data_IF_263449480085
#
_entry.id   IF_263449480085
#
_cell.length_a   1.000
_cell.length_b   1.000
_cell.length_c   1.000
_cell.angle_alpha   90.00
_cell.angle_beta   90.00
_cell.angle_gamma   90.00
#
_symmetry.space_group_name_H-M   'P 1'
#
loop_
_entity.id
_entity.type
_entity.pdbx_description
1 polymer ?
#
# COMPACT_ATOMS: atom_id res chain seq x y z
N UNK A 1 -25.50 -15.29 -0.61
CA UNK A 1 -25.22 -15.24 -2.24
C UNK A 1 -24.99 -13.92 -2.30
N UNK A 2 -23.10 -13.68 -1.97
CA UNK A 2 -22.45 -12.48 -2.40
C UNK A 2 -22.00 -12.49 -3.83
N UNK A 3 -23.25 -12.63 -4.92
CA UNK A 3 -22.05 -12.39 -6.17
C UNK A 3 -20.94 -11.33 -6.53
N UNK A 4 -20.08 -11.54 -5.90
CA UNK A 4 -19.21 -10.61 -7.03
C UNK A 4 -19.61 -11.01 -8.41
N UNK A 5 -20.18 -10.09 -8.75
CA UNK A 5 -20.23 -9.85 -10.29
C UNK A 5 -18.86 -9.57 -10.97
N UNK A 6 -18.30 -10.15 -11.99
CA UNK A 6 -17.33 -9.68 -12.86
C UNK A 6 -17.16 -8.61 -12.84
N UNK A 7 -18.53 -7.46 -13.09
CA UNK A 7 -18.37 -6.78 -13.26
C UNK A 7 -18.06 -5.38 -11.94
N UNK A 8 -17.90 -6.03 -10.58
CA UNK A 8 -18.13 -5.25 -9.25
C UNK A 8 -16.35 -5.60 -9.22
N UNK A 9 -15.74 -6.44 -9.35
CA UNK A 9 -14.37 -7.05 -9.49
C UNK A 9 -13.41 -6.13 -9.94
N UNK A 10 -14.02 -5.65 -11.62
CA UNK A 10 -13.71 -4.86 -12.42
C UNK A 10 -12.98 -3.66 -12.14
N UNK A 11 -14.41 -2.85 -11.59
CA UNK A 11 -14.66 -1.93 -11.35
C UNK A 11 -13.73 -1.39 -9.84
N UNK A 12 -13.45 -2.14 -8.99
CA UNK A 12 -12.58 -2.52 -8.22
C UNK A 12 -11.08 -2.59 -7.97
N UNK A 13 -10.83 -3.29 -9.33
CA UNK A 13 -9.47 -3.15 -9.85
C UNK A 13 -9.45 -1.69 -10.74
N UNK A 14 -10.29 -1.14 -11.23
CA UNK A 14 -9.96 -0.01 -11.94
C UNK A 14 -10.50 1.25 -11.00
N UNK A 15 -10.91 1.34 -9.64
CA UNK A 15 -10.24 2.22 -7.96
C UNK A 15 -9.08 2.41 -7.86
N UNK A 16 -8.89 1.10 -7.45
CA UNK A 16 -6.99 1.38 -7.29
C UNK A 16 -5.82 1.77 -8.29
N UNK A 17 -6.36 2.13 -8.77
CA UNK A 17 -5.26 3.18 -10.33
C UNK A 17 -6.10 3.96 -10.29
N UNK A 18 -6.86 4.57 -10.15
CA UNK A 18 -7.77 6.03 -10.25
C UNK A 18 -7.53 6.79 -8.83
N UNK A 19 -7.78 6.06 -7.80
CA UNK A 19 -7.73 6.58 -6.46
C UNK A 19 -5.98 6.79 -6.37
N UNK A 20 -5.18 6.00 -7.10
CA UNK A 20 -3.31 6.08 -7.16
C UNK A 20 -3.05 7.39 -8.27
N UNK A 21 -3.89 7.59 -8.93
CA UNK A 21 -3.93 9.31 -9.71
C UNK A 21 -4.12 9.85 -9.65
N UNK A 22 -5.39 10.09 -8.63
CA UNK A 22 -6.03 11.16 -7.99
C UNK A 22 -5.00 11.32 -6.58
N UNK A 23 -4.25 10.63 -5.98
CA UNK A 23 -3.27 10.94 -5.47
C UNK A 23 -1.75 11.35 -5.99
N UNK A 24 -1.54 10.73 -7.01
CA UNK A 24 -0.01 11.28 -7.87
C UNK A 24 -0.44 12.91 -8.70
N UNK A 25 -1.70 13.14 -8.98
CA UNK A 25 -2.59 14.59 -9.00
C UNK A 25 -1.86 15.62 -7.82
N UNK A 26 -2.79 15.13 -6.48
CA UNK A 26 -2.53 16.06 -5.52
C UNK A 26 -0.82 16.59 -5.21
N UNK A 27 0.29 15.51 -5.18
CA UNK A 27 1.60 15.51 -5.09
C UNK A 27 2.20 16.05 -5.91
N UNK A 28 1.59 16.10 -7.27
CA UNK A 28 2.23 17.06 -8.42
C UNK A 28 1.65 18.37 -8.38
N UNK A 29 0.47 18.70 -7.45
CA UNK A 29 0.33 20.30 -7.20
C UNK A 29 1.69 20.86 -6.29
N UNK A 30 1.66 22.32 -6.44
CA UNK A 30 3.13 22.59 -6.04
C UNK A 30 2.03 23.49 -4.84
N UNK A 31 1.48 22.64 -3.73
CA UNK A 31 0.96 22.64 -2.24
C UNK A 31 2.16 23.12 -1.77
N UNK A 32 2.98 24.60 -1.94
CA UNK A 32 3.96 24.97 -1.17
C UNK A 32 3.73 24.86 0.28
N UNK A 33 3.33 23.83 1.22
CA UNK A 33 2.89 23.92 2.64
C UNK A 33 3.53 23.23 3.24
N UNK A 34 4.54 22.36 2.74
CA UNK A 34 5.65 21.67 3.80
C UNK A 34 7.18 22.37 4.59
N UNK A 35 6.69 22.40 5.81
CA UNK A 35 8.21 22.33 6.15
C UNK A 35 9.21 21.69 6.40
N UNK A 36 10.81 22.36 6.32
CA UNK A 36 11.74 22.03 6.07
C UNK A 36 12.05 20.70 6.95
N UNK A 37 11.50 20.61 7.95
CA UNK A 37 11.63 19.27 8.92
C UNK A 37 10.32 18.09 9.00
N UNK A 38 9.43 18.42 7.63
CA UNK A 38 8.63 17.16 7.74
C UNK A 38 8.56 16.74 6.48
N UNK A 39 8.30 15.15 6.44
CA UNK A 39 8.36 14.54 5.57
C UNK A 39 6.61 13.59 5.20
N UNK A 40 5.72 14.47 4.70
CA UNK A 40 3.99 13.78 4.36
C UNK A 40 4.56 12.16 4.50
N UNK A 41 3.42 11.41 4.99
CA UNK A 41 3.01 10.06 4.84
C UNK A 41 3.36 9.46 2.88
N UNK A 42 3.72 8.32 3.09
CA UNK A 42 3.51 8.03 1.72
C UNK A 42 2.11 7.63 1.33
N UNK A 43 1.34 7.88 0.99
CA UNK A 43 0.03 7.47 0.53
C UNK A 43 0.02 6.82 -0.14
N UNK A 44 0.86 6.32 -1.53
CA UNK A 44 0.79 5.24 -2.70
C UNK A 44 0.90 4.11 -2.15
N UNK A 45 1.93 3.93 -1.29
CA UNK A 45 2.20 2.88 -0.78
C UNK A 45 1.13 2.02 0.14
N UNK A 46 1.19 3.20 1.31
CA UNK A 46 -0.24 2.71 2.22
C UNK A 46 -1.35 2.43 1.64
N UNK A 47 -1.90 2.89 0.69
CA UNK A 47 -3.37 2.65 -0.01
C UNK A 47 -2.53 1.00 -0.64
N UNK A 48 -1.62 0.98 -1.14
CA UNK A 48 -1.34 -0.66 -1.82
C UNK A 48 -1.79 -1.05 -1.00
N UNK A 49 -0.90 -1.32 0.49
CA UNK A 49 -0.33 -2.38 1.30
C UNK A 49 -1.94 -2.32 2.07
N UNK A 50 -2.80 -1.32 2.20
CA UNK A 50 -4.12 -1.43 2.81
C UNK A 50 -5.00 -2.46 2.29
N UNK A 51 -4.82 -1.97 0.99
CA UNK A 51 -6.14 -3.07 -0.20
C UNK A 51 -5.38 -4.52 -0.33
N UNK A 52 -4.18 -4.70 -0.36
CA UNK A 52 -3.07 -5.80 -0.60
C UNK A 52 -3.79 -6.70 0.61
N UNK A 53 -3.91 -6.28 2.03
CA UNK A 53 -4.53 -7.33 3.18
C UNK A 53 -5.72 -7.20 3.26
N UNK A 54 -6.56 -6.67 2.72
CA UNK A 54 -8.34 -6.72 2.98
C UNK A 54 -8.80 -7.25 1.95
N UNK A 55 -7.90 -7.01 0.70
CA UNK A 55 -9.28 -7.55 -0.90
C UNK A 55 -7.76 -8.07 -1.65
N UNK A 56 -6.84 -9.14 -1.38
CA UNK A 56 -5.83 -9.51 -2.58
C UNK A 56 -6.69 -9.35 -3.74
N UNK A 57 -7.99 -9.87 -4.18
CA UNK A 57 -8.09 -9.77 -5.13
C UNK A 57 -8.81 -8.95 -5.94
N UNK A 58 -8.77 -7.48 -5.65
CA UNK A 58 -9.07 -6.60 -6.34
C UNK A 58 -7.57 -5.76 -6.82
N UNK A 59 -6.06 -6.18 -6.05
CA UNK A 59 -4.84 -5.68 -6.27
C UNK A 59 -4.15 -6.35 -6.53
N UNK A 60 -3.97 -6.75 -8.40
CA UNK A 60 -2.87 -7.60 -8.97
C UNK A 60 -1.88 -6.65 -8.88
N UNK A 61 -0.56 -8.03 -8.31
CA UNK A 61 0.63 -7.41 -8.21
C UNK A 61 1.20 -6.63 -9.65
N UNK A 62 0.87 -6.73 -10.66
CA UNK A 62 0.85 -6.21 -12.01
C UNK A 62 0.55 -4.73 -11.34
N UNK A 63 -0.48 -4.47 -11.53
CA UNK A 63 -1.66 -2.86 -10.91
C UNK A 63 -0.81 -2.45 -10.15
N UNK A 64 -0.19 -2.64 -9.10
CA UNK A 64 1.04 -2.17 -8.13
C UNK A 64 1.88 -1.45 -9.02
N UNK A 65 2.39 -2.85 -9.37
CA UNK A 65 3.58 -2.50 -10.44
C UNK A 65 3.54 -1.05 -11.01
N UNK A 66 2.65 -1.31 -12.07
CA UNK A 66 2.34 -0.25 -13.25
C UNK A 66 2.03 0.70 -12.56
N UNK A 67 1.43 1.38 -11.47
CA UNK A 67 1.13 2.31 -10.80
C UNK A 67 2.67 2.71 -10.04
N UNK A 68 3.40 2.09 -9.24
CA UNK A 68 4.21 2.47 -8.39
C UNK A 68 5.25 2.59 -9.43
N UNK A 69 5.32 2.54 -11.02
CA UNK A 69 6.45 2.67 -11.73
C UNK A 69 6.17 3.75 -12.66
N UNK A 70 4.50 3.67 -13.13
CA UNK A 70 4.54 5.32 -12.98
C UNK A 70 4.80 6.43 -11.95
N UNK A 71 4.18 6.24 -10.91
CA UNK A 71 4.86 6.92 -9.91
C UNK A 71 6.65 7.62 -9.39
N UNK A 72 7.23 6.44 -9.98
CA UNK A 72 8.51 6.52 -9.84
C UNK A 72 9.09 7.44 -10.73
N UNK A 73 8.48 7.65 -12.01
CA UNK A 73 9.01 8.45 -13.83
C UNK A 73 7.97 9.87 -12.85
N UNK A 74 7.02 9.99 -12.54
CA UNK A 74 6.33 11.22 -12.24
C UNK A 74 6.89 11.99 -11.07
N UNK A 75 7.38 11.23 -10.02
CA UNK A 75 8.09 11.84 -9.22
C UNK A 75 9.44 11.91 -9.13
N UNK A 76 10.02 11.75 -10.36
CA UNK A 76 11.52 11.96 -10.97
C UNK A 76 12.19 11.12 -9.77
N UNK A 77 11.87 9.68 -9.19
CA UNK A 77 12.46 8.87 -8.50
C UNK A 77 13.38 7.99 -9.06
N UNK A 78 14.22 7.20 -8.46
CA UNK A 78 15.09 6.16 -9.08
C UNK A 78 14.15 4.82 -10.09
N UNK A 79 13.55 4.66 -11.45
CA UNK A 79 12.90 4.33 -11.87
C UNK A 79 12.69 2.70 -11.09
N UNK A 80 11.94 2.32 -10.88
CA UNK A 80 11.09 0.71 -10.98
C UNK A 80 12.08 0.19 -9.50
N UNK A 81 12.83 0.73 -8.89
CA UNK A 81 13.09 0.19 -7.25
C UNK A 81 12.22 0.15 -6.27
N UNK A 82 11.33 1.76 -6.49
CA UNK A 82 10.39 1.21 -5.26
C UNK A 82 9.32 0.74 -5.38
N UNK A 83 8.90 0.62 -6.86
CA UNK A 83 7.67 0.05 -7.81
C UNK A 83 8.04 -1.68 -7.12
N UNK A 84 9.39 -1.98 -6.91
CA UNK A 84 9.39 -3.45 -7.06
C UNK A 84 9.41 -3.61 -5.57
N UNK A 85 10.22 -2.81 -4.68
CA UNK A 85 9.77 -2.82 -3.06
C UNK A 85 8.25 -2.98 -2.85
N UNK A 86 7.40 -1.95 -3.60
CA UNK A 86 6.05 -2.48 -3.13
C UNK A 86 5.59 -3.38 -3.45
N UNK A 87 5.46 -4.23 -4.64
CA UNK A 87 4.92 -5.08 -4.87
C UNK A 87 5.71 -6.37 -4.49
N UNK A 88 6.94 -6.96 -3.70
CA UNK A 88 6.97 -7.30 -2.43
C UNK A 88 6.67 -7.18 -1.59
N UNK A 89 6.74 -6.24 -0.73
CA UNK A 89 5.97 -5.66 -0.04
C UNK A 89 4.49 -6.17 0.33
N UNK A 90 3.74 -6.15 -0.95
CA UNK A 90 2.40 -6.10 -0.96
C UNK A 90 2.22 -7.60 -0.74
N UNK A 91 2.62 -8.77 -1.80
CA UNK A 91 2.54 -9.97 -1.71
C UNK A 91 3.22 -10.87 -0.52
N UNK A 92 4.11 -10.38 0.06
CA UNK A 92 4.27 -10.98 2.00
C UNK A 92 3.59 -10.53 2.65
N UNK A 93 2.76 -9.49 2.26
CA UNK A 93 1.67 -9.13 2.97
C UNK A 93 0.41 -10.21 2.93
N UNK A 94 -0.22 -10.18 1.67
CA UNK A 94 -0.85 -11.30 1.31
C UNK A 94 -0.54 -12.89 1.61
N UNK A 95 0.41 -13.33 1.71
CA UNK A 95 0.87 -14.38 1.90
C UNK A 95 0.84 -14.88 3.57
N UNK A 96 0.61 -12.99 4.15
CA UNK A 96 0.79 -13.10 5.87
C UNK A 96 -0.82 -13.12 6.55
N UNK A 97 -1.86 -12.66 5.62
CA UNK A 97 -3.04 -12.54 5.44
C UNK A 97 -4.08 -13.56 5.58
N UNK A 98 -3.50 -14.72 5.51
CA UNK A 98 -4.39 -16.48 5.18
C UNK A 98 -5.62 -16.45 5.97
N UNK A 99 -6.91 -16.83 5.55
CA UNK A 99 -7.72 -17.02 6.24
C UNK A 99 -8.27 -17.10 7.76
N UNK A 100 -6.89 -18.24 8.22
CA UNK A 100 -7.08 -19.19 9.38
C UNK A 100 -6.14 -18.33 10.66
N UNK A 101 -5.91 -17.30 10.60
CA UNK A 101 -5.20 -16.89 12.16
C UNK A 101 -6.33 -15.26 12.18
N UNK A 102 -6.97 -15.61 13.53
CA UNK A 102 -7.06 -14.24 14.39
C UNK A 102 -6.60 -13.56 14.48
N UNK A 103 -6.08 -12.74 13.27
CA UNK A 103 -4.90 -11.86 13.16
C UNK A 103 -6.08 -10.32 14.10
N UNK A 104 -5.61 -10.13 15.68
CA UNK A 104 -6.07 -8.46 15.65
C UNK A 104 -5.34 -7.43 14.71
N UNK A 105 -6.06 -6.61 14.62
CA UNK A 105 -5.50 -5.36 13.87
C UNK A 105 -4.23 -4.89 14.68
N UNK A 106 -4.06 -5.29 15.45
CA UNK A 106 -2.39 -4.65 16.40
C UNK A 106 -1.59 -5.25 15.53
N UNK A 107 -1.78 -6.39 15.44
CA UNK A 107 -0.55 -7.36 14.86
C UNK A 107 -0.38 -7.34 12.66
N UNK A 108 -1.58 -6.52 12.78
CA UNK A 108 -1.98 -6.28 10.93
C UNK A 108 -0.89 -4.93 10.68
N UNK A 109 -1.53 -4.02 12.17
CA UNK A 109 -0.16 -2.78 12.34
C UNK A 109 0.50 -2.73 12.29
N UNK A 110 1.32 -4.07 13.41
CA UNK A 110 3.02 -4.33 13.89
C UNK A 110 3.43 -4.44 12.49
N UNK A 111 3.12 -5.75 11.44
CA UNK A 111 2.98 -6.22 10.35
C UNK A 111 3.49 -5.36 9.12
N UNK A 112 2.65 -4.01 8.87
CA UNK A 112 2.50 -3.31 8.13
C UNK A 112 3.64 -2.37 8.63
N UNK A 113 3.55 -2.17 9.52
CA UNK A 113 4.71 -1.39 9.79
C UNK A 113 6.46 -1.34 9.58
N UNK A 114 6.83 -2.92 9.91
CA UNK A 114 7.94 -3.65 10.13
C UNK A 114 7.87 -4.00 8.41
N UNK A 115 6.98 -4.14 7.68
CA UNK A 115 7.55 -4.19 6.16
C UNK A 115 7.50 -2.92 5.35
N UNK A 116 6.85 -1.67 5.95
CA UNK A 116 7.20 -0.29 5.33
C UNK A 116 8.18 -0.06 6.37
N UNK A 117 9.22 -0.23 7.05
CA UNK A 117 10.70 0.24 7.66
C UNK A 117 11.49 -0.93 6.85
N UNK A 118 11.14 -1.95 6.52
CA UNK A 118 12.31 -2.72 5.82
C UNK A 118 11.86 -2.07 3.76
N UNK A 119 10.97 -1.72 3.35
CA UNK A 119 10.91 -1.18 2.22
C UNK A 119 11.47 0.40 2.16
N UNK A 120 11.88 1.11 3.06
CA UNK A 120 12.52 2.20 3.10
C UNK A 120 13.75 2.37 3.67
N UNK A 121 14.12 0.85 4.06
CA UNK A 121 15.27 0.49 4.47
C UNK A 121 16.20 0.21 3.34
N UNK A 122 15.54 -0.70 2.66
CA UNK A 122 16.41 -1.45 1.90
C UNK A 122 16.59 -0.27 0.09
N UNK A 123 15.28 0.70 0.34
CA UNK A 123 15.60 1.29 -0.66
C UNK A 123 16.63 2.16 -1.04
N UNK A 124 16.51 3.27 1.04
CA UNK A 124 17.68 3.97 1.03
C UNK A 124 19.04 3.28 0.58
N UNK A 125 19.53 1.49 1.14
CA UNK A 125 20.42 0.88 1.09
C UNK A 125 20.85 0.62 -0.05
N UNK A 126 19.60 0.70 -0.99
CA UNK A 126 20.51 0.55 -2.92
C UNK A 126 20.75 1.76 -3.12
N UNK A 127 20.18 3.21 -2.59
CA UNK A 127 20.31 4.13 -2.92
C UNK A 127 21.98 4.14 -2.64
N UNK A 128 22.58 4.18 -1.52
CA UNK A 128 23.07 4.49 -1.16
C UNK A 128 24.61 4.13 -1.90
N UNK A 129 24.44 2.62 -2.13
CA UNK A 129 25.44 1.78 -2.61
C UNK A 129 25.73 2.28 -4.26
N UNK A 130 24.49 2.87 -4.91
CA UNK A 130 24.60 3.05 -6.19
C UNK A 130 24.90 4.61 -6.25
N UNK A 131 25.31 5.71 -5.22
CA UNK A 131 25.52 6.57 -5.28
C UNK A 131 24.66 7.95 -5.14
N UNK A 132 23.52 7.48 -5.05
CA UNK A 132 21.74 8.40 -5.39
C UNK A 132 21.95 9.13 -4.29
N UNK A 133 21.50 10.68 -4.57
CA UNK A 133 21.34 11.55 -3.99
C UNK A 133 19.90 11.19 -3.33
N UNK A 134 19.68 11.18 -1.57
CA UNK A 134 18.59 11.32 -0.74
C UNK A 134 18.51 12.36 0.16
N UNK A 135 16.98 12.04 0.62
CA UNK A 135 16.62 12.80 1.71
C UNK A 135 17.95 12.76 2.73
N UNK A 136 17.86 13.54 3.66
CA UNK A 136 18.36 13.25 5.28
C UNK A 136 17.87 12.02 5.89
N UNK A 137 18.49 11.70 6.92
CA UNK A 137 17.88 10.04 7.25
C UNK A 137 16.68 10.96 8.28
N UNK A 138 16.90 11.53 8.89
CA UNK A 138 16.18 12.51 10.12
C UNK A 138 14.67 12.69 9.11
N UNK A 139 14.74 13.10 7.50
CA UNK A 139 13.33 12.86 7.09
C UNK A 139 12.66 11.53 6.58
N UNK A 140 13.47 10.47 6.58
CA UNK A 140 13.20 9.42 5.68
C UNK A 140 12.28 8.55 7.48
N UNK A 141 13.10 8.53 8.22
CA UNK A 141 12.34 8.25 9.87
C UNK A 141 10.90 8.90 9.71
N UNK A 142 10.97 10.23 9.76
CA UNK A 142 9.85 10.86 10.24
C UNK A 142 8.50 10.50 9.15
N UNK A 143 9.24 10.03 7.53
CA UNK A 143 8.23 9.75 6.82
C UNK A 143 7.78 8.30 6.93
N UNK A 144 8.41 7.51 7.43
CA UNK A 144 8.32 5.89 8.09
C UNK A 144 7.38 6.08 9.18
N UNK A 145 7.73 6.96 10.18
CA UNK A 145 6.64 7.07 11.38
C UNK A 145 5.53 7.37 10.80
N UNK A 146 5.21 8.74 9.98
CA UNK A 146 4.34 9.37 9.81
C UNK A 146 3.34 8.20 8.60
N UNK A 147 3.93 7.64 8.20
CA UNK A 147 3.48 6.49 7.16
C UNK A 147 2.52 5.16 8.22
N UNK A 148 3.30 4.85 8.71
CA UNK A 148 2.49 3.72 9.89
C UNK A 148 1.76 4.19 11.21
N UNK A 149 2.10 5.61 10.97
CA UNK A 149 0.97 6.09 12.31
C UNK A 149 -0.77 6.55 10.73
N UNK A 150 -0.17 6.44 9.97
CA UNK A 150 -1.63 6.49 8.86
C UNK A 150 -1.95 5.65 8.35
N UNK A 151 -2.06 4.58 8.76
CA UNK A 151 -2.08 3.42 8.19
C UNK A 151 -3.28 3.28 8.97
N UNK A 152 -3.87 3.35 10.21
CA UNK A 152 -5.12 3.30 10.87
C UNK A 152 -5.77 3.51 10.54
N UNK A 153 -5.36 5.07 9.99
CA UNK A 153 -6.61 6.21 9.50
C UNK A 153 -7.13 5.40 7.39
N UNK A 154 -5.91 4.86 6.71
CA UNK A 154 -6.40 4.98 5.29
C UNK A 154 -6.99 3.40 5.92
N UNK A 155 -6.72 2.67 6.77
CA UNK A 155 -7.86 1.29 6.90
C UNK A 155 -9.41 1.81 7.28
N UNK A 156 -9.45 2.85 8.51
CA UNK A 156 -10.58 3.24 8.46
C UNK A 156 -11.28 4.09 7.31
N UNK A 157 -10.76 4.78 6.44
CA UNK A 157 -10.95 5.29 5.24
C UNK A 157 -11.74 3.61 4.50
N UNK A 158 -10.82 2.67 4.15
CA UNK A 158 -11.12 2.23 3.06
C UNK A 158 -12.29 1.11 3.53
N UNK A 159 -12.53 1.19 5.17
CA UNK A 159 -13.61 0.47 5.21
C UNK A 159 -14.47 1.55 5.45
N UNK A 160 -14.82 2.55 5.56
CA UNK A 160 -16.01 3.78 5.82
C UNK A 160 -16.06 3.92 3.96
N UNK A 161 -15.06 4.05 3.39
CA UNK A 161 -15.99 4.86 1.71
C UNK A 161 -16.59 3.74 1.19
N UNK A 162 -15.32 2.51 0.86
CA UNK A 162 -15.64 1.52 -0.14
C UNK A 162 -16.19 0.22 0.55
N UNK A 163 -16.82 -0.02 1.94
CA UNK A 163 -17.37 -1.42 2.41
C UNK A 163 -16.48 -2.38 2.34
N UNK A 164 -14.78 -2.05 2.00
CA UNK A 164 -13.93 -3.30 2.01
C UNK A 164 -13.80 -3.94 3.50
N UNK A 165 -14.77 -4.56 3.75
CA UNK A 165 -15.10 -5.52 5.28
C UNK A 165 -14.36 -6.83 5.07
N UNK A 166 -13.40 -7.47 5.62
CA UNK A 166 -12.76 -8.73 5.83
C UNK A 166 -13.95 -9.63 5.71
N UNK A 167 -14.24 -10.52 4.94
CA UNK A 167 -14.48 -12.13 4.95
C UNK A 167 -14.51 -12.50 5.60
N UNK A 168 -15.41 -12.90 6.37
CA UNK A 168 -15.75 -13.63 8.08
C UNK A 168 -15.47 -15.11 7.60
N UNK A 169 -14.97 -15.53 8.89
CA UNK A 169 -14.60 -16.92 8.59
C UNK A 169 -15.46 -17.83 8.13
N UNK A 170 -16.78 -17.65 8.56
CA UNK A 170 -18.05 -18.78 7.98
C UNK A 170 -17.91 -18.34 5.83
N UNK A 171 -17.41 -17.08 5.96
CA UNK A 171 -17.78 -17.07 4.44
C UNK A 171 -16.51 -18.23 3.79
N UNK A 172 -15.07 -17.62 4.03
CA UNK A 172 -14.04 -18.12 3.72
C UNK A 172 -14.53 -20.17 3.43
N UNK A 173 -15.20 -20.43 4.71
CA UNK A 173 -15.63 -22.09 4.57
C UNK A 173 -16.27 -22.47 3.56
N UNK A 174 -17.47 -22.21 3.16
CA UNK A 174 -18.64 -21.55 2.64
C UNK A 174 -17.77 -22.02 1.16
N UNK A 175 -16.51 -21.22 0.81
CA UNK A 175 -15.58 -20.86 -0.34
C UNK A 175 -14.81 -22.43 -1.06
N UNK A 176 -14.01 -23.14 0.46
CA UNK A 176 -13.24 -24.20 0.24
C UNK A 176 -14.42 -25.43 0.24
N UNK A 177 -15.66 -25.33 1.18
CA UNK A 177 -16.20 -26.77 0.79
C UNK A 177 -17.30 -26.93 -0.64
N UNK A 178 -16.49 -25.92 -1.39
CA UNK A 178 -17.90 -25.97 -2.84
C UNK A 178 -16.75 -25.90 -4.19
N UNK A 179 -15.21 -25.60 -4.02
CA UNK A 179 -14.87 -26.79 -4.47
C UNK A 179 -14.10 -27.75 -4.49
#
# INVERSE_FOLDING_TARGET
MANTSPARIWTMRLTFPGLALMIMFFHLLPLNTEPRFWAPPDFLLLLAMTWSLRRPDFVPALSIALVMLLADFLFQRPPGLLALLAVLACEYLKGRAAPQRESTFASEWLAAGVTLTGVFTLNRLVLVVFGVEQAPLSLTVIQIVMTILAYPLAVWVSQTILGVRKLSPSEAETLMSRR
#
